data_IF_829408902737
#
_entry.id   IF_829408902737
#
_cell.length_a   1.000
_cell.length_b   1.000
_cell.length_c   1.000
_cell.angle_alpha   90.00
_cell.angle_beta   90.00
_cell.angle_gamma   90.00
#
_symmetry.space_group_name_H-M   'P 1'
#
loop_
_entity.id
_entity.type
_entity.pdbx_description
1 polymer ?
#
# COMPACT_ATOMS: atom_id res chain seq x y z
N UNK A 1 13.92 14.06 -1.24
CA UNK A 1 15.41 14.28 -2.58
C UNK A 1 14.36 13.21 -3.78
N UNK A 2 13.89 11.92 -3.26
CA UNK A 2 13.94 11.23 -4.29
C UNK A 2 12.74 11.02 -5.21
N UNK A 3 11.88 11.93 -5.08
CA UNK A 3 10.52 12.52 -6.01
C UNK A 3 10.72 13.57 -6.57
N UNK A 4 12.07 13.68 -6.83
CA UNK A 4 12.23 14.97 -8.20
C UNK A 4 13.01 14.03 -9.13
N UNK A 5 13.19 13.00 -9.11
CA UNK A 5 13.84 12.28 -10.36
C UNK A 5 13.24 11.44 -11.39
N UNK A 6 11.80 10.88 -10.54
CA UNK A 6 10.81 10.43 -10.99
C UNK A 6 10.28 11.34 -12.03
N UNK A 7 10.19 12.49 -11.68
CA UNK A 7 9.13 13.47 -12.48
C UNK A 7 9.96 14.15 -13.49
N UNK A 8 11.09 13.65 -13.72
CA UNK A 8 12.44 14.61 -14.89
C UNK A 8 12.73 12.89 -15.78
N UNK A 9 11.76 11.84 -15.76
CA UNK A 9 12.53 10.47 -16.79
C UNK A 9 13.71 10.02 -16.49
N UNK A 10 14.12 10.22 -15.49
CA UNK A 10 15.81 9.53 -15.66
C UNK A 10 15.74 8.23 -14.80
N UNK A 11 14.77 7.66 -14.25
CA UNK A 11 14.68 6.96 -13.53
C UNK A 11 13.10 6.06 -13.76
N UNK A 12 12.97 4.90 -14.14
CA UNK A 12 11.97 4.09 -13.80
C UNK A 12 11.49 3.45 -12.50
N UNK A 13 10.18 3.54 -12.40
CA UNK A 13 9.73 3.03 -11.04
C UNK A 13 10.25 2.18 -10.56
N UNK A 14 10.01 0.96 -11.56
CA UNK A 14 10.91 0.13 -11.50
C UNK A 14 12.45 -0.47 -11.15
N UNK A 15 13.21 0.56 -11.36
CA UNK A 15 14.29 1.38 -11.26
C UNK A 15 14.57 1.80 -9.58
N UNK A 16 13.41 2.56 -9.22
CA UNK A 16 13.72 3.45 -7.43
C UNK A 16 13.11 1.89 -7.12
N UNK A 17 12.58 1.32 -7.49
CA UNK A 17 11.91 -0.07 -6.44
C UNK A 17 12.96 -0.66 -6.31
N UNK A 18 13.54 -1.53 -7.07
CA UNK A 18 14.98 -2.36 -7.26
C UNK A 18 15.71 -1.56 -6.46
N UNK A 19 16.16 -0.65 -6.16
CA UNK A 19 17.49 0.57 -6.08
C UNK A 19 16.66 0.40 -4.21
N UNK A 20 15.37 0.60 -4.16
CA UNK A 20 15.10 0.48 -2.36
C UNK A 20 14.96 -0.82 -1.71
N UNK A 21 14.83 -2.07 -2.71
CA UNK A 21 14.88 -3.07 -1.88
C UNK A 21 16.78 -3.79 -2.03
N UNK A 22 17.34 -3.34 -2.85
CA UNK A 22 18.71 -3.54 -2.55
C UNK A 22 19.48 -2.72 -1.51
N UNK A 23 19.48 -1.53 -1.51
CA UNK A 23 19.75 -0.48 -0.94
C UNK A 23 19.23 -0.70 0.73
N UNK A 24 17.91 -0.90 0.90
CA UNK A 24 16.99 -0.64 2.58
C UNK A 24 16.67 -2.21 2.48
N UNK A 25 16.97 -3.29 1.71
CA UNK A 25 16.61 -4.50 1.90
C UNK A 25 14.74 -4.39 2.32
N UNK A 26 14.13 -3.66 1.57
CA UNK A 26 13.13 -3.61 1.78
C UNK A 26 12.18 -4.11 1.16
N UNK A 27 11.11 -5.27 1.52
CA UNK A 27 10.16 -5.88 0.62
C UNK A 27 9.44 -4.98 -0.40
N UNK A 28 8.78 -5.42 -1.38
CA UNK A 28 7.96 -4.90 -2.12
C UNK A 28 6.20 -5.89 -1.73
N UNK A 29 4.98 -5.07 -1.99
CA UNK A 29 3.58 -5.88 -1.87
C UNK A 29 2.80 -5.46 -2.62
N UNK A 30 2.02 -6.05 -3.41
CA UNK A 30 1.20 -5.99 -4.24
C UNK A 30 -0.38 -5.90 -3.34
N UNK A 31 -0.75 -4.71 -2.79
CA UNK A 31 -2.18 -4.99 -1.80
C UNK A 31 -3.19 -5.34 -2.66
N UNK A 32 -3.07 -5.48 -4.06
CA UNK A 32 -4.37 -6.20 -4.76
C UNK A 32 -4.73 -7.77 -4.40
N UNK A 33 -3.69 -8.32 -3.95
CA UNK A 33 -2.90 -9.96 -4.09
C UNK A 33 -2.99 -10.00 -2.18
N UNK A 34 -3.64 -9.42 -1.30
CA UNK A 34 -2.86 -9.53 -0.14
C UNK A 34 -4.84 -9.87 0.53
N UNK A 35 -5.31 -10.88 1.01
CA UNK A 35 -6.28 -10.39 1.76
C UNK A 35 -6.53 -9.72 3.49
N UNK A 36 -6.53 -8.60 3.55
CA UNK A 36 -6.33 -7.94 5.00
C UNK A 36 -7.41 -7.82 5.93
N UNK A 37 -7.56 -8.96 7.00
CA UNK A 37 -8.32 -9.37 7.25
C UNK A 37 -8.60 -8.41 8.86
N UNK A 38 -9.82 -7.86 8.98
CA UNK A 38 -10.55 -6.89 10.06
C UNK A 38 -9.36 -6.75 11.19
N UNK A 39 -9.06 -8.03 11.34
CA UNK A 39 -8.29 -8.04 12.96
C UNK A 39 -6.88 -7.24 12.91
N UNK A 40 -6.51 -6.58 11.90
CA UNK A 40 -5.00 -5.94 11.18
C UNK A 40 -5.10 -4.46 12.23
N UNK A 41 -6.87 -4.57 12.12
CA UNK A 41 -6.92 -2.95 13.23
C UNK A 41 -6.71 -2.74 14.43
N UNK A 42 -6.52 -3.85 14.92
CA UNK A 42 -5.96 -4.44 16.24
C UNK A 42 -4.96 -3.42 16.41
N UNK A 43 -3.76 -3.78 15.70
CA UNK A 43 -2.44 -3.85 15.46
C UNK A 43 -1.68 -2.09 14.91
N UNK A 44 -2.76 -1.62 14.43
CA UNK A 44 -2.97 -0.71 13.43
C UNK A 44 -4.61 -0.06 13.51
N UNK A 45 -4.61 0.81 14.11
CA UNK A 45 -5.88 1.57 13.88
C UNK A 45 -6.13 2.41 12.48
N UNK A 46 -7.49 2.42 12.07
CA UNK A 46 -7.71 2.96 10.69
C UNK A 46 -7.58 4.50 11.03
N UNK A 47 -7.57 4.93 12.04
CA UNK A 47 -7.49 7.04 11.57
C UNK A 47 -5.87 6.95 11.95
N UNK A 48 -4.68 6.22 12.36
CA UNK A 48 -3.59 5.60 12.35
C UNK A 48 -3.10 5.33 10.82
N UNK A 49 -3.62 4.31 10.27
CA UNK A 49 -3.81 3.94 8.72
C UNK A 49 -3.63 5.37 8.25
N UNK A 50 -5.13 5.58 8.08
CA UNK A 50 -5.40 6.88 7.21
C UNK A 50 -4.02 8.01 7.62
N UNK A 51 -4.06 8.51 8.69
CA UNK A 51 -3.05 9.28 8.89
C UNK A 51 -1.62 9.65 8.75
N UNK A 52 -1.33 8.45 8.74
CA UNK A 52 0.13 8.23 8.33
C UNK A 52 0.73 7.33 7.05
N UNK A 53 -1.28 7.31 6.20
CA UNK A 53 -0.75 6.50 4.91
C UNK A 53 0.06 5.29 5.04
N UNK A 54 -0.26 4.24 5.92
CA UNK A 54 0.33 3.16 6.43
C UNK A 54 -0.91 1.84 6.06
N UNK A 55 -0.33 0.47 5.96
CA UNK A 55 -1.48 -0.45 5.90
C UNK A 55 -1.23 -1.60 6.78
N UNK A 56 -1.10 -2.18 7.86
CA UNK A 56 -1.18 -3.68 8.12
C UNK A 56 -1.23 -4.62 7.61
N UNK A 57 -0.60 -5.25 6.52
CA UNK A 57 -0.20 -6.52 5.80
C UNK A 57 -0.71 -7.51 6.28
N UNK A 58 0.53 -8.28 7.20
CA UNK A 58 0.87 -9.31 7.62
C UNK A 58 1.42 -9.39 9.27
N UNK A 59 1.20 -9.93 10.23
CA UNK A 59 1.26 -10.17 11.38
C UNK A 59 2.10 -11.34 11.38
N UNK A 60 3.10 -11.46 12.44
CA UNK A 60 4.01 -12.86 13.25
C UNK A 60 3.88 -12.49 14.19
N UNK A 61 4.39 -13.60 15.24
CA UNK A 61 4.16 -13.67 16.56
C UNK A 61 5.01 -12.49 17.06
N UNK A 62 5.97 -11.55 16.67
CA UNK A 62 6.98 -10.11 16.93
C UNK A 62 6.96 -9.03 15.62
N UNK A 63 6.72 -9.52 14.37
CA UNK A 63 6.44 -8.75 13.48
C UNK A 63 5.49 -7.98 12.77
N UNK A 64 4.96 -6.97 12.47
CA UNK A 64 4.09 -6.27 11.64
C UNK A 64 4.54 -6.10 10.34
N UNK A 65 4.37 -6.83 9.01
CA UNK A 65 4.45 -6.24 8.33
C UNK A 65 3.57 -5.29 7.82
N UNK A 66 4.29 -3.97 7.55
CA UNK A 66 3.74 -2.42 7.34
C UNK A 66 3.58 -2.08 5.68
N UNK A 67 3.04 -2.02 4.98
CA UNK A 67 2.66 -1.60 3.72
C UNK A 67 2.67 -0.22 4.32
N UNK A 68 3.51 0.66 3.17
CA UNK A 68 4.24 1.97 3.78
C UNK A 68 3.54 2.75 2.48
N UNK A 69 3.69 3.91 1.84
CA UNK A 69 3.92 4.94 0.34
C UNK A 69 5.22 5.53 0.76
N UNK A 70 5.92 5.89 1.76
CA UNK A 70 7.32 5.99 1.90
C UNK A 70 7.32 4.89 3.45
N UNK A 71 8.94 4.74 2.81
CA UNK A 71 9.33 3.49 3.76
C UNK A 71 10.28 4.43 4.85
N UNK A 72 10.76 5.80 4.10
CA UNK A 72 11.83 6.52 4.87
C UNK A 72 11.20 7.57 5.46
N UNK A 73 9.66 7.24 6.06
CA UNK A 73 9.03 8.25 6.97
C UNK A 73 8.93 7.26 8.68
N UNK A 74 10.01 7.26 9.02
CA UNK A 74 10.37 6.94 10.36
C UNK A 74 9.34 7.34 11.70
N UNK A 75 8.31 8.67 11.23
CA UNK A 75 7.58 8.87 12.51
C UNK A 75 6.61 7.86 11.94
N UNK A 76 6.08 7.31 10.71
CA UNK A 76 5.11 6.16 10.58
C UNK A 76 5.49 4.70 11.42
N UNK A 77 6.57 4.75 11.02
CA UNK A 77 7.16 3.44 11.69
C UNK A 77 7.11 3.44 13.57
N UNK A 78 7.75 4.67 14.06
CA UNK A 78 7.88 4.80 15.68
C UNK A 78 6.62 4.56 16.10
N UNK A 79 5.21 5.77 15.27
CA UNK A 79 3.99 4.99 15.98
C UNK A 79 3.29 3.99 15.69
N UNK A 80 2.83 3.40 15.01
CA UNK A 80 2.71 2.13 13.90
C UNK A 80 3.51 0.58 15.16
N UNK A 81 4.74 0.83 15.46
CA UNK A 81 5.71 -0.01 16.33
C UNK A 81 4.70 0.20 17.78
N UNK A 82 4.60 1.72 18.51
CA UNK A 82 4.33 1.97 19.58
C UNK A 82 2.78 1.48 19.97
N UNK A 83 1.75 1.97 18.63
CA UNK A 83 0.88 1.26 18.52
C UNK A 83 0.62 -0.44 18.53
N UNK A 84 1.46 -0.99 17.65
CA UNK A 84 1.10 -2.80 17.76
C UNK A 84 1.63 -3.08 18.59
N UNK A 85 2.34 -2.93 19.22
CA UNK A 85 3.76 -3.46 20.25
C UNK A 85 4.52 -4.40 19.73
N UNK A 86 4.84 -4.23 17.97
CA UNK A 86 5.27 -4.96 17.45
C UNK A 86 6.48 -4.43 16.79
N UNK A 87 7.51 -4.93 16.05
CA UNK A 87 9.01 -4.89 15.17
C UNK A 87 8.46 -4.33 14.03
N UNK A 88 8.63 -3.58 13.27
CA UNK A 88 7.74 -2.84 11.87
C UNK A 88 9.00 -3.41 11.12
N UNK A 89 8.17 -4.28 10.20
CA UNK A 89 8.43 -4.62 9.08
C UNK A 89 8.21 -3.90 7.47
N UNK A 90 8.46 -2.92 7.56
CA UNK A 90 7.94 -1.92 6.66
C UNK A 90 8.40 -2.62 4.94
N UNK A 91 6.65 -2.40 4.18
CA UNK A 91 6.89 -3.17 2.80
C UNK A 91 6.72 -2.03 1.99
N UNK A 92 7.12 -1.60 0.74
CA UNK A 92 6.90 -0.47 -0.19
C UNK A 92 5.53 -0.95 -0.78
N UNK A 93 4.47 -0.03 -0.81
CA UNK A 93 3.13 -0.30 -1.38
C UNK A 93 3.37 0.52 -3.07
N UNK A 94 3.39 -0.40 -3.93
CA UNK A 94 3.21 0.18 -5.77
C UNK A 94 1.29 0.70 -5.51
N UNK A 95 1.46 1.80 -5.61
CA UNK A 95 0.44 2.60 -5.82
C UNK A 95 0.21 2.20 -7.46
N UNK A 96 0.96 1.83 -8.11
CA UNK A 96 1.04 2.03 -9.68
C UNK A 96 0.26 0.80 -10.18
N UNK A 97 -0.09 -0.30 -9.55
CA UNK A 97 -1.29 -1.46 -9.82
C UNK A 97 -2.32 -1.10 -9.64
N UNK A 98 -2.75 0.15 -9.42
CA UNK A 98 -4.05 1.08 -8.72
C UNK A 98 -3.97 1.82 -9.98
N UNK A 99 -2.65 2.51 -10.51
CA UNK A 99 -3.24 3.72 -11.32
C UNK A 99 -3.07 3.06 -12.39
N UNK A 100 -2.32 2.14 -12.66
CA UNK A 100 -2.16 1.39 -14.38
C UNK A 100 -3.45 0.82 -14.89
N UNK A 101 -4.18 0.74 -13.00
CA UNK A 101 -5.35 -0.30 -13.63
C UNK A 101 -6.52 1.21 -13.45
N UNK A 102 -6.28 2.39 -13.22
CA UNK A 102 -7.09 3.27 -13.36
C UNK A 102 -7.21 4.07 -14.72
N UNK A 103 -5.48 4.19 -15.14
CA UNK A 103 -5.42 4.67 -16.52
C UNK A 103 -6.31 3.43 -17.45
N UNK A 104 -5.24 2.23 -17.03
CA UNK A 104 -6.26 1.46 -18.35
C UNK A 104 -8.15 1.08 -18.74
N UNK A 105 -8.52 1.80 -17.33
CA UNK A 105 -10.05 1.90 -17.25
C UNK A 105 -10.41 3.51 -17.66
N UNK A 106 -9.70 4.18 -18.36
CA UNK A 106 -10.03 5.48 -18.02
C UNK A 106 -10.91 6.45 -16.41
N UNK A 107 -9.90 5.76 -15.83
CA UNK A 107 -10.82 6.53 -14.25
C UNK A 107 -10.34 7.98 -14.49
N UNK A 108 -10.92 8.79 -14.21
CA UNK A 108 -10.86 10.44 -13.46
C UNK A 108 -10.24 10.19 -12.31
N UNK A 109 -11.05 9.61 -11.41
CA UNK A 109 -10.50 9.72 -9.37
C UNK A 109 -10.34 8.58 -9.12
N UNK A 110 -9.35 8.30 -8.29
CA UNK A 110 -8.75 7.08 -7.52
C UNK A 110 -9.39 7.49 -6.09
N UNK A 111 -9.99 6.68 -5.23
CA UNK A 111 -10.51 7.25 -3.96
C UNK A 111 -10.28 5.89 -3.12
N UNK A 112 -9.26 6.27 -1.90
CA UNK A 112 -8.80 5.21 -0.70
C UNK A 112 -9.61 5.22 0.08
N UNK A 113 -10.94 4.44 0.46
CA UNK A 113 -11.71 4.71 1.91
C UNK A 113 -11.72 3.40 2.24
N UNK A 114 -10.55 4.13 3.73
CA UNK A 114 -10.33 3.00 5.27
C UNK A 114 -11.93 2.79 5.32
N UNK A 115 -12.62 1.69 5.65
CA UNK A 115 -13.63 1.22 6.65
C UNK A 115 -13.64 0.97 7.49
N UNK A 116 -14.78 0.29 8.65
CA UNK A 116 -14.67 -1.03 9.49
C UNK A 116 -14.40 -1.67 9.84
N UNK A 117 -13.75 -2.34 8.30
CA UNK A 117 -13.62 -4.05 8.75
C UNK A 117 -12.09 -4.06 7.40
N UNK A 118 -12.15 -2.69 6.23
CA UNK A 118 -11.32 -3.40 5.29
C UNK A 118 -11.02 -2.11 4.49
N UNK A 119 -10.06 -2.22 3.56
CA UNK A 119 -9.72 -0.58 3.02
C UNK A 119 -10.35 -0.83 1.47
N UNK A 120 -10.71 0.00 1.48
CA UNK A 120 -11.88 -0.01 -0.31
C UNK A 120 -11.45 0.84 -0.78
N UNK A 121 -10.58 0.64 -2.33
CA UNK A 121 -10.11 1.27 -3.29
C UNK A 121 -11.31 1.58 -4.19
N UNK A 122 -12.12 2.73 -4.69
CA UNK A 122 -13.29 2.93 -6.22
C UNK A 122 -12.28 3.97 -6.46
N UNK A 123 -12.99 3.70 -8.01
CA UNK A 123 -12.24 4.39 -9.15
C UNK A 123 -14.05 5.01 -9.78
N UNK A 124 -13.25 6.25 -9.93
CA UNK A 124 -14.65 7.13 -10.92
C UNK A 124 -14.03 6.75 -12.26
N UNK A 125 -15.25 6.10 -13.37
CA UNK A 125 -14.81 5.23 -13.98
C UNK A 125 -16.38 5.73 -15.24
N UNK A 126 -16.36 6.90 -16.47
CA UNK A 126 -17.75 7.31 -16.78
C UNK A 126 -18.10 7.93 -15.71
N UNK A 127 -17.64 8.75 -15.10
CA UNK A 127 -18.37 9.47 -13.68
C UNK A 127 -18.89 9.01 -12.42
N UNK A 128 -18.95 7.18 -12.67
CA UNK A 128 -19.87 6.23 -11.68
C UNK A 128 -18.23 5.47 -10.56
N UNK A 129 -18.54 6.21 -9.38
CA UNK A 129 -17.97 5.65 -8.61
C UNK A 129 -18.24 4.10 -8.62
N UNK A 130 -17.01 2.85 -8.76
CA UNK A 130 -17.19 1.49 -8.91
C UNK A 130 -15.58 0.94 -8.20
N UNK A 131 -16.31 -0.01 -7.01
CA UNK A 131 -15.20 -0.45 -6.20
C UNK A 131 -14.53 -1.52 -6.75
N UNK A 132 -13.25 -1.59 -6.70
CA UNK A 132 -12.72 -2.15 -7.70
C UNK A 132 -12.41 -3.77 -6.90
N UNK A 133 -13.25 -4.51 -6.92
CA UNK A 133 -12.73 -5.98 -6.41
C UNK A 133 -11.80 -6.69 -7.26
N UNK A 134 -10.36 -6.97 -6.98
CA UNK A 134 -9.54 -7.44 -7.24
C UNK A 134 -9.97 -8.82 -7.61
N UNK A 135 -10.68 -9.58 -9.15
CA UNK A 135 -10.54 -10.41 -9.46
C UNK A 135 -9.49 -11.44 -8.95
N UNK A 136 -10.14 -12.76 -8.37
CA UNK A 136 -9.37 -13.87 -8.13
C UNK A 136 -8.73 -14.19 -9.66
N UNK A 137 -7.57 -14.04 -10.06
CA UNK A 137 -7.19 -14.74 -11.21
C UNK A 137 -7.23 -16.22 -11.04
N UNK A 138 -8.70 -16.59 -11.44
CA UNK A 138 -8.65 -18.18 -11.55
C UNK A 138 -7.24 -19.19 -12.46
N UNK A 139 -6.97 -19.50 -11.46
CA UNK A 139 -5.52 -20.67 -12.20
C UNK A 139 -6.37 -21.84 -12.92
N UNK A 140 -6.81 -21.07 -13.78
CA UNK A 140 -7.09 -22.11 -15.23
C UNK A 140 -5.80 -22.57 -15.13
N UNK A 141 -5.79 -24.24 -15.04
CA UNK A 141 -4.72 -25.42 -15.09
C UNK A 141 -4.16 -24.50 -16.03
#
# INVERSE_FOLDING_TARGET
MGTTLVKHNYITEKQLIDTLRIQLGIEYIDLSKVDITPEMSRYVPKNLAKKMNVVPVRVSRDQLFLAMADPLNFMAIEEAKRTSKKRIVPMIRLVNSIIERAVSVNASDIHFEPTEDNMVIRMRIDGQLQQVSYMEGKLKN
#
